data_IF_045228595829
#
_entry.id   IF_045228595829
#
_cell.length_a   1.000
_cell.length_b   1.000
_cell.length_c   1.000
_cell.angle_alpha   90.00
_cell.angle_beta   90.00
_cell.angle_gamma   90.00
#
_symmetry.space_group_name_H-M   'P 1'
#
loop_
_entity.id
_entity.type
_entity.pdbx_description
1 polymer ?
#
# COMPACT_ATOMS: atom_id res chain seq x y z
N UNK A 1 9.25 -5.34 10.89
CA UNK A 1 8.96 -3.99 11.51
C UNK A 1 8.23 -3.70 10.79
N UNK A 2 7.43 -3.12 11.76
CA UNK A 2 5.76 -2.34 11.33
C UNK A 2 6.63 -1.31 10.76
N UNK A 3 6.96 -0.76 9.89
CA UNK A 3 6.92 0.92 9.15
C UNK A 3 6.21 1.65 9.07
N UNK A 4 4.77 0.51 8.66
CA UNK A 4 3.43 1.68 8.70
C UNK A 4 3.23 2.52 10.56
N UNK A 5 3.40 1.26 11.57
CA UNK A 5 3.62 2.03 13.22
C UNK A 5 4.47 3.15 13.44
N UNK A 6 5.93 3.08 12.65
CA UNK A 6 6.93 4.08 12.62
C UNK A 6 6.45 5.51 12.21
N UNK A 7 6.04 5.38 11.19
CA UNK A 7 4.95 6.57 10.18
C UNK A 7 3.97 6.87 10.94
N UNK A 8 3.30 5.90 11.63
CA UNK A 8 2.08 6.34 12.35
C UNK A 8 2.47 7.48 13.05
N UNK A 9 3.47 6.81 14.31
CA UNK A 9 3.42 7.38 15.44
C UNK A 9 4.58 8.97 14.84
N UNK A 10 5.28 9.14 14.10
CA UNK A 10 6.04 10.08 13.42
C UNK A 10 4.63 11.36 12.95
N UNK A 11 3.53 11.09 12.22
CA UNK A 11 2.41 11.86 12.28
C UNK A 11 1.45 11.71 13.33
N UNK A 12 1.87 10.89 13.92
CA UNK A 12 0.59 11.15 15.48
C UNK A 12 0.43 12.33 15.61
N UNK A 13 -0.94 13.44 16.28
CA UNK A 13 -1.16 14.42 16.61
C UNK A 13 -0.74 15.63 15.37
N UNK A 14 -0.42 15.05 14.25
CA UNK A 14 0.27 16.39 13.21
C UNK A 14 -1.32 15.98 11.78
N UNK A 15 -1.92 14.99 12.12
CA UNK A 15 -2.81 14.94 11.29
C UNK A 15 -4.24 14.25 11.68
N UNK A 16 -5.41 15.01 11.06
CA UNK A 16 -6.59 14.73 11.62
C UNK A 16 -7.17 13.15 11.00
N UNK A 17 -6.27 13.16 10.37
CA UNK A 17 -6.36 11.20 9.72
C UNK A 17 -7.47 11.35 8.90
N UNK A 18 -7.95 12.24 8.01
CA UNK A 18 -8.77 12.53 6.84
C UNK A 18 -7.74 11.76 5.80
N UNK A 19 -8.90 11.65 4.83
CA UNK A 19 -7.80 10.95 3.10
C UNK A 19 -7.57 11.74 2.75
N UNK A 20 -7.60 13.19 2.70
CA UNK A 20 -6.46 13.92 2.22
C UNK A 20 -5.14 14.07 3.33
N UNK A 21 -4.98 13.82 3.97
CA UNK A 21 -3.75 13.63 4.92
C UNK A 21 -3.10 12.24 4.75
N UNK A 22 -3.95 11.39 4.27
CA UNK A 22 -3.23 10.24 4.31
C UNK A 22 -2.71 10.59 2.89
N UNK A 23 -3.68 10.97 1.90
CA UNK A 23 -2.72 11.17 0.37
C UNK A 23 -1.23 11.68 0.50
N UNK A 24 -1.10 12.51 1.69
CA UNK A 24 -0.26 14.08 1.56
C UNK A 24 0.63 13.24 2.29
N UNK A 25 0.80 12.32 3.53
CA UNK A 25 2.17 11.63 3.96
C UNK A 25 2.76 10.70 3.11
N UNK A 26 1.39 9.81 2.56
CA UNK A 26 2.09 8.97 1.01
C UNK A 26 2.96 9.05 0.36
N UNK A 27 2.53 10.34 -0.11
CA UNK A 27 2.97 11.28 -1.31
C UNK A 27 4.41 11.88 -0.91
N UNK A 28 4.61 12.22 0.22
CA UNK A 28 5.85 12.80 1.48
C UNK A 28 6.56 11.68 1.43
N UNK A 29 6.26 10.56 1.98
CA UNK A 29 7.29 9.35 2.12
C UNK A 29 7.53 9.13 1.25
N UNK A 30 6.94 8.77 0.33
CA UNK A 30 7.59 8.40 -1.36
C UNK A 30 8.29 9.39 -1.79
N UNK A 31 8.32 10.59 -1.91
CA UNK A 31 8.81 11.65 -2.09
C UNK A 31 10.22 11.99 -1.79
N UNK A 32 10.67 11.25 -0.78
CA UNK A 32 11.51 11.39 0.02
C UNK A 32 12.96 10.02 0.27
N UNK A 33 12.05 9.12 0.10
CA UNK A 33 12.76 7.74 -0.22
C UNK A 33 13.20 7.33 -1.54
N UNK A 34 14.51 6.69 -1.34
CA UNK A 34 15.36 6.68 -2.04
C UNK A 34 15.08 4.61 -2.79
N UNK A 35 15.27 4.48 -4.16
CA UNK A 35 15.49 3.16 -4.16
C UNK A 35 15.67 2.18 -3.15
N UNK A 36 16.79 2.14 -2.41
CA UNK A 36 17.37 1.80 -1.64
C UNK A 36 16.73 1.29 -0.40
N UNK A 37 15.98 2.68 0.26
CA UNK A 37 15.70 3.07 1.09
C UNK A 37 14.03 1.98 0.77
N UNK A 38 13.25 1.70 -0.02
CA UNK A 38 11.87 1.31 -0.13
C UNK A 38 12.45 -0.34 -0.56
N UNK A 39 13.93 -0.79 -0.97
CA UNK A 39 14.04 -2.00 -1.35
C UNK A 39 14.11 -2.63 0.77
N UNK A 40 15.04 -1.83 1.15
CA UNK A 40 15.27 -1.92 2.57
C UNK A 40 13.89 -2.49 3.54
N UNK A 41 12.95 -1.23 3.43
CA UNK A 41 11.55 -1.67 4.11
C UNK A 41 10.83 -3.03 3.80
N UNK A 42 10.92 -3.33 2.46
CA UNK A 42 10.34 -4.64 1.78
C UNK A 42 11.40 -5.69 2.55
N UNK A 43 12.73 -5.63 2.62
CA UNK A 43 13.80 -6.80 2.92
C UNK A 43 13.25 -7.00 4.75
N UNK A 44 13.21 -5.98 5.28
CA UNK A 44 12.53 -6.16 6.82
C UNK A 44 11.36 -6.17 7.31
N UNK A 45 10.18 -6.38 5.85
CA UNK A 45 9.04 -6.97 6.52
C UNK A 45 8.85 -8.32 6.49
N UNK A 46 8.05 -8.62 7.98
CA UNK A 46 7.48 -10.13 7.81
C UNK A 46 7.01 -11.08 6.83
N UNK A 47 6.92 -12.17 6.51
CA UNK A 47 6.78 -12.86 5.52
C UNK A 47 5.23 -12.70 5.43
N UNK A 48 4.38 -12.35 6.48
CA UNK A 48 3.04 -12.10 6.37
C UNK A 48 2.73 -10.70 5.59
N UNK A 49 3.41 -9.59 5.98
CA UNK A 49 3.45 -8.15 5.27
C UNK A 49 3.66 -8.21 3.99
N UNK A 50 5.04 -9.21 3.78
CA UNK A 50 5.85 -8.94 2.05
C UNK A 50 4.34 -9.80 1.37
N UNK A 51 3.55 -10.97 1.96
CA UNK A 51 2.81 -11.46 0.78
C UNK A 51 1.74 -10.78 1.09
N UNK A 52 1.69 -9.43 1.62
CA UNK A 52 0.21 -8.45 1.96
C UNK A 52 0.27 -7.80 1.12
N UNK A 53 1.71 -7.32 0.85
CA UNK A 53 1.96 -6.41 -0.07
C UNK A 53 1.75 -7.46 -1.68
N UNK A 54 2.40 -7.84 -2.03
CA UNK A 54 2.31 -8.52 -2.97
C UNK A 54 1.21 -9.37 -3.58
N UNK A 55 0.10 -9.17 -3.01
CA UNK A 55 -1.22 -9.37 -3.04
C UNK A 55 -1.83 -8.84 -3.62
N UNK A 56 -1.85 -7.28 -2.89
CA UNK A 56 -1.88 -5.98 -3.13
C UNK A 56 -1.22 -5.79 -5.24
N UNK A 57 -0.44 -5.97 -5.08
CA UNK A 57 0.85 -5.42 -6.24
C UNK A 57 0.03 -6.51 -7.78
N UNK A 58 -0.37 -7.36 -6.90
CA UNK A 58 -0.59 -8.85 -8.20
C UNK A 58 -2.42 -8.38 -8.40
N UNK A 59 -3.01 -8.27 -7.53
CA UNK A 59 -4.56 -7.85 -7.52
C UNK A 59 -4.74 -6.69 -8.26
N UNK A 60 -4.37 -5.51 -7.94
CA UNK A 60 -4.19 -4.06 -8.66
C UNK A 60 -3.64 -4.09 -10.44
N UNK A 61 -2.46 -4.59 -10.81
CA UNK A 61 -2.13 -5.07 -11.54
C UNK A 61 -2.93 -5.61 -12.80
N UNK A 62 -3.72 -6.77 -12.13
CA UNK A 62 -4.37 -7.80 -12.83
C UNK A 62 -5.64 -7.07 -13.11
N UNK A 63 -6.09 -6.27 -12.25
CA UNK A 63 -7.56 -5.43 -11.89
C UNK A 63 -7.07 -4.51 -13.35
N UNK A 64 -5.97 -3.61 -13.48
CA UNK A 64 -5.82 -3.12 -14.56
C UNK A 64 -5.70 -3.72 -16.17
N UNK A 65 -5.35 -4.94 -16.45
CA UNK A 65 -5.23 -5.80 -17.58
C UNK A 65 -6.67 -5.84 -17.53
N UNK A 66 -7.34 -6.41 -17.11
CA UNK A 66 -8.76 -6.99 -17.27
C UNK A 66 -9.45 -5.56 -17.59
N UNK A 67 -8.97 -4.71 -17.41
CA UNK A 67 -10.07 -3.22 -18.07
C UNK A 67 -9.32 -2.88 -19.03
N UNK A 68 -8.18 -3.18 -19.15
CA UNK A 68 -7.66 -2.24 -20.62
C UNK A 68 -8.27 -3.70 -22.06
N UNK A 69 -8.41 -4.69 -21.26
CA UNK A 69 -8.88 -5.91 -21.95
C UNK A 69 -10.40 -5.79 -22.07
N UNK A 70 -11.14 -4.68 -21.38
CA UNK A 70 -12.33 -4.85 -21.24
C UNK A 70 -13.47 -5.95 -20.94
N UNK A 71 -12.89 -6.71 -20.37
CA UNK A 71 -13.19 -8.14 -19.45
C UNK A 71 -13.79 -8.03 -17.96
N UNK A 72 -14.69 -8.22 -17.86
CA UNK A 72 -15.65 -7.55 -16.67
C UNK A 72 -15.12 -8.40 -15.52
N UNK A 73 -14.14 -8.16 -14.56
CA UNK A 73 -13.66 -8.73 -13.19
C UNK A 73 -15.39 -8.85 -12.35
N UNK A 74 -15.54 -9.76 -11.93
CA UNK A 74 -16.93 -10.32 -11.41
C UNK A 74 -16.30 -10.58 -9.98
N UNK A 75 -16.96 -9.22 -8.93
CA UNK A 75 -16.89 -9.69 -7.66
C UNK A 75 -18.03 -10.59 -7.56
N UNK A 76 -17.42 -11.70 -7.15
CA UNK A 76 -18.45 -12.98 -6.59
C UNK A 76 -18.54 -12.44 -5.41
N UNK A 77 -19.93 -12.05 -5.00
CA UNK A 77 -20.62 -11.73 -3.70
C UNK A 77 -21.07 -13.18 -3.23
N UNK A 78 -20.46 -13.69 -2.75
CA UNK A 78 -20.20 -14.82 -1.54
C UNK A 78 -19.54 -15.30 -0.90
N UNK A 79 -19.35 -14.60 0.59
CA UNK A 79 -19.65 -15.36 1.23
C UNK A 79 -20.63 -14.12 2.57
N UNK A 80 -21.48 -14.61 2.84
CA UNK A 80 -22.42 -14.06 4.16
C UNK A 80 -22.10 -15.21 4.90
#
# INVERSE_FOLDING_TARGET
MNFVDELFELYRGRLQGTEDDLDMITLTVLGEMSEADILKVIQDMPQEELAWLFRVYLHEGLKEKFNQDQIPVRKNSQFH
#
